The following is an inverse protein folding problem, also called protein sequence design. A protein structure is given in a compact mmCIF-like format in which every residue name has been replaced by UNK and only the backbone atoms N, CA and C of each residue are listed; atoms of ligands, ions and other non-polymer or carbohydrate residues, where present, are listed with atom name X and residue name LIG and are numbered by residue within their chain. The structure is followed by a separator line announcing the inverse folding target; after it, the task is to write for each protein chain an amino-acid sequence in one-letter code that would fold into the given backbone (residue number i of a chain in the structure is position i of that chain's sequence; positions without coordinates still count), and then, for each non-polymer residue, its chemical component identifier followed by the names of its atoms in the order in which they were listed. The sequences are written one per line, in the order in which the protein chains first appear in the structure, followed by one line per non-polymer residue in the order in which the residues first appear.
data_IF_712246043527
#
_entry.id   IF_712246043527
#
_cell.length_a   1.000
_cell.length_b   1.000
_cell.length_c   1.000
_cell.angle_alpha   90.00
_cell.angle_beta   90.00
_cell.angle_gamma   90.00
#
_symmetry.space_group_name_H-M   'P 1'
#
loop_
_entity.id
_entity.type
_entity.pdbx_description
1 polymer ?
#
# COMPACT_ATOMS: atom_id res chain seq x y z
N UNK A 1 23.30 37.08 15.27
CA UNK A 1 23.49 37.84 14.51
C UNK A 1 22.22 37.72 13.70
N UNK A 2 21.31 38.34 12.90
CA UNK A 2 20.53 37.82 11.81
C UNK A 2 21.08 38.31 10.75
N UNK A 3 21.77 37.04 9.89
CA UNK A 3 22.27 37.76 8.59
C UNK A 3 20.32 38.02 7.70
N UNK A 4 21.09 39.54 7.33
CA UNK A 4 20.01 40.24 6.32
C UNK A 4 20.04 39.42 5.11
N UNK A 5 19.19 38.51 5.02
CA UNK A 5 19.04 37.93 3.43
C UNK A 5 18.61 39.37 2.51
N UNK A 6 19.39 39.43 1.62
CA UNK A 6 19.33 40.88 0.72
C UNK A 6 17.72 40.80 0.28
N UNK A 7 17.35 39.94 -0.42
CA UNK A 7 15.71 39.14 -0.42
C UNK A 7 14.73 39.83 -0.36
N UNK A 8 14.70 40.56 0.91
CA UNK A 8 13.63 41.52 1.35
C UNK A 8 12.81 40.40 2.44
N UNK A 9 11.83 40.91 2.99
CA UNK A 9 10.95 40.08 3.88
C UNK A 9 10.63 38.77 3.67
N UNK A 10 10.24 37.67 4.24
CA UNK A 10 10.19 36.27 3.58
C UNK A 10 8.42 36.55 2.94
N UNK A 11 7.89 37.06 3.75
CA UNK A 11 6.19 37.77 2.91
C UNK A 11 5.78 38.11 1.74
N UNK A 12 7.20 39.50 1.40
CA UNK A 12 7.41 39.89 0.29
C UNK A 12 8.18 38.87 -0.75
N UNK A 13 9.01 37.77 -0.66
CA UNK A 13 9.16 36.99 -1.02
C UNK A 13 8.45 35.79 -1.57
N UNK A 14 7.72 35.11 -0.69
CA UNK A 14 6.50 34.55 -1.25
C UNK A 14 5.55 35.07 -2.00
N UNK A 15 5.48 36.51 -2.08
CA UNK A 15 4.20 36.99 -2.91
C UNK A 15 4.65 37.03 -4.13
N UNK A 16 6.14 37.36 -4.33
CA UNK A 16 6.35 37.28 -5.79
C UNK A 16 6.56 36.09 -6.14
N UNK A 17 7.39 34.78 -5.23
CA UNK A 17 7.17 34.12 -6.28
C UNK A 17 6.12 32.86 -6.74
N UNK A 18 4.77 33.91 -5.95
CA UNK A 18 3.60 33.04 -6.18
C UNK A 18 2.88 33.94 -7.47
N UNK A 19 3.12 34.94 -7.76
CA UNK A 19 2.53 35.94 -8.73
C UNK A 19 3.10 35.40 -10.50
N UNK A 20 4.46 35.31 -9.73
CA UNK A 20 5.54 34.57 -10.98
C UNK A 20 4.86 33.19 -11.47
N UNK A 21 5.13 32.43 -10.16
CA UNK A 21 4.71 30.93 -10.90
C UNK A 21 3.52 31.02 -11.30
N UNK A 22 2.56 31.56 -10.55
CA UNK A 22 0.74 31.49 -10.94
C UNK A 22 0.86 31.21 -12.60
N UNK A 23 1.04 32.72 -13.44
CA UNK A 23 0.73 32.40 -14.70
C UNK A 23 1.76 31.05 -15.72
N UNK A 24 2.77 31.25 -14.89
CA UNK A 24 3.26 29.88 -15.56
C UNK A 24 2.57 28.31 -15.42
N UNK A 25 2.26 28.05 -14.13
CA UNK A 25 1.16 27.36 -14.12
C UNK A 25 0.15 26.87 -14.11
N UNK A 26 -0.53 28.12 -14.91
CA UNK A 26 -2.14 27.65 -16.13
C UNK A 26 -1.77 27.62 -17.08
N UNK A 27 -0.45 28.46 -17.74
CA UNK A 27 -0.09 28.51 -19.48
C UNK A 27 0.91 27.81 -19.35
N UNK A 28 1.81 26.95 -18.85
CA UNK A 28 2.61 25.78 -19.09
C UNK A 28 2.58 24.49 -17.72
N UNK A 29 0.89 24.00 -16.99
CA UNK A 29 0.75 23.46 -16.00
C UNK A 29 1.59 22.39 -15.90
N UNK A 30 2.03 21.49 -17.53
CA UNK A 30 2.02 19.83 -17.82
C UNK A 30 3.42 20.17 -16.77
N UNK A 31 4.31 21.04 -18.32
CA UNK A 31 5.78 21.15 -17.66
C UNK A 31 6.33 21.63 -16.18
N UNK A 32 5.10 22.45 -15.67
CA UNK A 32 5.39 23.36 -14.60
C UNK A 32 5.31 22.34 -13.34
N UNK A 33 4.18 21.00 -13.26
CA UNK A 33 3.83 19.70 -12.07
C UNK A 33 5.51 18.77 -12.51
N UNK A 34 5.84 18.61 -13.63
CA UNK A 34 6.70 17.81 -14.31
C UNK A 34 8.19 18.20 -13.25
N UNK A 35 8.44 20.09 -13.64
CA UNK A 35 9.54 20.16 -12.77
C UNK A 35 9.37 20.32 -11.34
N UNK A 36 8.12 20.49 -10.54
CA UNK A 36 7.84 20.25 -9.27
C UNK A 36 8.49 19.00 -8.44
N UNK A 37 8.02 17.69 -9.62
CA UNK A 37 7.90 16.34 -9.45
C UNK A 37 9.62 15.96 -9.42
N UNK A 38 10.42 16.67 -10.17
CA UNK A 38 11.81 16.65 -10.50
C UNK A 38 12.74 17.01 -9.10
N UNK A 39 12.14 18.41 -8.40
CA UNK A 39 12.47 18.76 -7.34
C UNK A 39 11.89 17.61 -5.97
N UNK A 40 10.81 17.06 -6.65
CA UNK A 40 10.13 16.45 -5.15
C UNK A 40 11.07 14.79 -5.71
N UNK A 41 11.82 14.34 -6.25
CA UNK A 41 12.75 13.03 -6.54
C UNK A 41 13.86 14.14 -5.71
N UNK A 42 14.86 14.64 -5.84
CA UNK A 42 15.80 15.53 -5.64
C UNK A 42 15.59 15.71 -4.21
N UNK A 43 14.56 15.98 -3.28
CA UNK A 43 14.69 16.17 -2.18
C UNK A 43 14.13 14.80 -1.67
N UNK A 44 14.16 13.73 -1.76
CA UNK A 44 13.98 12.13 -1.11
C UNK A 44 15.09 12.35 -0.54
N UNK A 45 14.71 11.73 0.64
CA UNK A 45 15.53 11.29 1.75
C UNK A 45 16.45 9.75 1.45
N UNK A 46 17.73 9.22 1.75
CA UNK A 46 18.04 7.95 1.02
C UNK A 46 17.74 6.90 1.34
N UNK A 47 16.82 6.58 2.69
CA UNK A 47 16.55 5.40 3.18
C UNK A 47 14.87 5.76 3.48
N UNK A 48 14.59 5.92 2.43
CA UNK A 48 12.73 5.60 2.43
C UNK A 48 12.06 4.16 2.52
N UNK A 49 11.44 3.48 3.54
CA UNK A 49 11.25 2.24 3.65
C UNK A 49 9.97 2.00 3.42
N UNK A 50 8.84 2.94 3.12
CA UNK A 50 7.89 2.85 3.15
C UNK A 50 7.31 2.46 2.07
N UNK A 51 6.00 1.85 1.08
CA UNK A 51 5.69 1.72 -0.40
C UNK A 51 4.60 2.66 -0.45
N UNK A 52 3.59 3.60 0.77
CA UNK A 52 3.09 4.53 0.27
C UNK A 52 4.40 5.78 1.16
N UNK A 53 4.61 7.25 0.33
CA UNK A 53 5.28 7.96 0.38
C UNK A 53 4.52 9.15 1.90
N UNK A 54 5.75 9.33 2.43
CA UNK A 54 5.10 10.23 3.85
C UNK A 54 5.98 11.38 3.69
N UNK A 55 5.75 12.28 2.81
CA UNK A 55 6.42 13.88 2.81
C UNK A 55 7.53 14.14 4.03
N UNK A 56 8.90 14.46 3.49
CA UNK A 56 9.79 14.91 4.45
C UNK A 56 9.98 16.58 4.56
N UNK A 57 9.74 17.16 5.68
CA UNK A 57 9.98 18.80 5.60
C UNK A 57 10.06 19.10 4.22
N UNK A 58 11.26 19.10 3.38
CA UNK A 58 11.88 19.61 2.05
C UNK A 58 10.89 19.58 1.17
N UNK A 59 10.24 17.95 1.42
CA UNK A 59 9.34 17.88 -0.23
C UNK A 59 7.84 18.49 0.38
N UNK A 60 7.78 18.49 1.89
CA UNK A 60 6.30 19.32 2.44
C UNK A 60 6.29 21.34 1.62
N UNK A 61 7.43 21.36 1.26
CA UNK A 61 7.38 23.09 1.10
C UNK A 61 6.95 22.60 -0.62
N UNK A 62 7.46 21.95 -0.95
CA UNK A 62 6.14 21.58 -2.69
C UNK A 62 5.39 21.80 -2.30
N UNK A 63 4.57 20.72 -1.97
CA UNK A 63 3.16 20.81 -1.15
C UNK A 63 2.14 22.28 -0.98
N UNK A 64 3.37 22.77 -0.06
CA UNK A 64 2.23 24.33 -0.12
C UNK A 64 2.82 25.40 -0.62
N UNK A 65 3.79 25.47 -1.69
CA UNK A 65 4.18 26.05 -3.10
C UNK A 65 2.68 25.30 -3.87
N UNK A 66 2.80 24.40 -4.43
CA UNK A 66 1.53 24.53 -5.27
C UNK A 66 0.34 23.95 -4.44
N UNK A 67 -0.01 24.18 -3.44
CA UNK A 67 -1.11 24.69 -2.65
C UNK A 67 -1.76 26.28 -2.25
N UNK A 68 -0.50 26.79 -2.54
CA UNK A 68 -0.73 28.30 -2.70
C UNK A 68 -0.62 28.94 -3.80
N UNK A 69 -0.69 28.44 -4.60
CA UNK A 69 -0.69 28.27 -6.69
C UNK A 69 -2.50 28.88 -6.70
N UNK A 70 -2.90 29.82 -6.43
CA UNK A 70 -5.01 29.55 -6.52
C UNK A 70 -5.08 29.80 -8.22
N UNK A 71 -4.14 30.22 -9.02
CA UNK A 71 -4.38 29.78 -10.57
C UNK A 71 -4.82 28.12 -10.71
N UNK A 72 -4.59 27.08 -9.82
CA UNK A 72 -4.33 25.68 -10.32
C UNK A 72 -4.93 25.02 -9.13
N UNK A 73 -6.69 25.20 -8.66
CA UNK A 73 -7.19 24.47 -7.99
C UNK A 73 -7.28 23.23 -8.14
N UNK A 74 -7.78 22.34 -7.18
CA UNK A 74 -7.50 20.77 -7.08
C UNK A 74 -8.05 20.30 -8.76
N UNK A 75 -8.99 20.35 -8.99
CA UNK A 75 -9.31 20.22 -10.31
C UNK A 75 -8.63 19.84 -11.23
N UNK A 76 -7.98 21.43 -11.56
CA UNK A 76 -7.13 21.51 -12.50
C UNK A 76 -5.46 20.32 -11.94
N UNK A 77 -5.22 20.67 -11.09
CA UNK A 77 -4.34 19.81 -10.60
C UNK A 77 -4.38 18.55 -10.74
N UNK A 78 -5.16 17.91 -11.04
CA UNK A 78 -5.61 16.20 -11.29
C UNK A 78 -5.89 16.51 -12.64
N UNK A 79 -6.30 17.50 -13.47
CA UNK A 79 -6.04 17.18 -14.92
C UNK A 79 -4.61 17.09 -15.05
N UNK A 80 -4.05 18.48 -14.61
CA UNK A 80 -3.12 18.51 -15.04
C UNK A 80 -1.97 17.23 -14.50
N UNK A 81 -1.97 16.28 -13.45
CA UNK A 81 -1.45 15.65 -12.90
C UNK A 81 -1.60 14.30 -14.03
N UNK A 82 -2.88 14.03 -14.60
CA UNK A 82 -2.95 13.26 -15.63
C UNK A 82 -2.47 13.27 -17.06
N UNK A 83 -2.44 14.55 -17.32
CA UNK A 83 -1.84 14.41 -18.72
C UNK A 83 -0.62 14.53 -18.68
N UNK A 84 0.38 14.45 -17.20
CA UNK A 84 1.78 13.99 -17.11
C UNK A 84 1.78 12.84 -16.94
N UNK A 85 1.14 12.20 -16.56
CA UNK A 85 1.26 10.83 -16.46
C UNK A 85 0.84 10.09 -17.78
N UNK A 86 0.10 10.30 -18.52
CA UNK A 86 -0.45 9.91 -19.76
C UNK A 86 0.44 10.52 -20.62
N UNK A 87 1.03 11.52 -20.75
CA UNK A 87 2.05 12.54 -22.08
C UNK A 87 2.94 12.97 -21.12
N UNK A 88 3.99 12.47 -20.69
CA UNK A 88 5.14 13.09 -19.90
C UNK A 88 5.84 14.50 -20.74
N UNK A 89 5.89 16.12 -20.40
CA UNK A 89 6.62 16.89 -21.32
C UNK A 89 8.05 16.28 -20.94
N UNK A 90 8.97 16.85 -21.96
CA UNK A 90 10.46 16.66 -22.37
C UNK A 90 11.05 16.84 -21.12
N UNK A 91 12.16 16.13 -20.17
CA UNK A 91 12.78 17.00 -19.31
C UNK A 91 14.02 16.77 -19.94
N UNK A 92 14.87 18.48 -19.84
CA UNK A 92 16.33 18.32 -19.89
C UNK A 92 17.15 18.45 -19.01
N UNK A 93 18.26 17.86 -18.74
CA UNK A 93 19.01 18.29 -17.80
C UNK A 93 18.63 17.95 -16.67
N UNK A 94 17.92 16.90 -16.29
CA UNK A 94 17.90 16.57 -14.92
C UNK A 94 18.65 15.43 -14.65
N UNK A 95 18.83 16.06 -13.69
CA UNK A 95 20.20 15.64 -12.53
C UNK A 95 20.35 14.42 -12.51
N UNK A 96 21.14 12.97 -13.33
CA UNK A 96 21.19 11.60 -13.22
C UNK A 96 21.63 11.45 -11.35
N UNK A 97 20.16 11.52 -10.25
CA UNK A 97 21.05 11.73 -9.07
C UNK A 97 21.80 10.38 -8.90
N UNK A 98 22.29 10.65 -8.07
CA UNK A 98 23.27 9.30 -7.82
C UNK A 98 23.00 8.76 -6.53
N UNK A 99 21.78 7.86 -6.42
CA UNK A 99 21.13 7.93 -5.51
C UNK A 99 22.24 6.61 -5.22
N UNK A 100 22.47 6.08 -3.50
CA UNK A 100 23.12 5.37 -2.86
C UNK A 100 22.23 4.00 -2.57
N UNK A 101 20.90 4.73 -2.82
CA UNK A 101 19.89 3.20 -2.70
C UNK A 101 18.86 3.65 -3.08
N UNK A 102 18.16 2.89 -4.47
CA UNK A 102 16.98 3.03 -5.51
C UNK A 102 15.95 3.60 -4.49
N UNK A 103 14.91 3.55 -5.23
CA UNK A 103 13.75 3.42 -4.21
C UNK A 103 13.11 2.14 -4.15
N UNK A 104 12.51 1.48 -3.38
CA UNK A 104 12.11 0.20 -2.43
C UNK A 104 11.58 -0.49 -3.44
N UNK A 105 10.73 -0.21 -4.92
CA UNK A 105 10.27 -0.85 -5.87
C UNK A 105 11.75 -1.42 -6.42
N UNK A 106 12.81 -1.69 -6.18
CA UNK A 106 14.14 -2.03 -6.91
C UNK A 106 14.83 -2.58 -5.79
N UNK A 107 14.88 -2.61 -4.94
CA UNK A 107 15.55 -2.34 -3.78
C UNK A 107 15.25 -4.48 -3.03
N UNK A 108 13.69 -4.77 -3.08
CA UNK A 108 13.56 -6.18 -2.29
C UNK A 108 14.33 -7.48 -3.44
N UNK A 109 14.73 -7.31 -4.38
CA UNK A 109 15.55 -8.31 -5.29
C UNK A 109 16.97 -8.15 -5.58
N UNK A 110 17.35 -6.76 -5.88
CA UNK A 110 18.38 -6.78 -6.12
C UNK A 110 19.69 -6.74 -4.82
N UNK A 111 20.96 -8.08 -5.33
CA UNK A 111 21.66 -8.07 -4.68
C UNK A 111 22.50 -6.90 -4.87
N UNK A 112 23.09 -6.09 -3.56
CA UNK A 112 24.72 -5.00 -3.85
C UNK A 112 25.81 -5.35 -4.50
N UNK A 113 25.55 -5.80 -6.01
CA UNK A 113 26.84 -5.86 -6.87
C UNK A 113 26.56 -4.31 -6.95
N UNK A 114 28.51 -4.08 -7.06
CA UNK A 114 29.34 -2.88 -7.17
C UNK A 114 28.96 -2.63 -8.74
N UNK A 115 28.35 -1.63 -9.25
CA UNK A 115 28.29 -0.57 -10.04
C UNK A 115 27.18 0.47 -9.74
N UNK A 116 27.86 2.00 -10.01
CA UNK A 116 26.96 3.07 -9.57
C UNK A 116 25.66 3.52 -10.30
N UNK A 117 24.56 2.62 -9.79
CA UNK A 117 23.13 2.19 -10.84
C UNK A 117 22.44 3.85 -10.65
N UNK A 118 22.54 4.68 -11.72
CA UNK A 118 21.58 5.55 -11.87
C UNK A 118 20.61 5.14 -12.24
N UNK A 119 19.62 5.34 -10.87
CA UNK A 119 18.30 5.65 -11.57
C UNK A 119 17.49 6.36 -12.57
N UNK A 120 17.15 6.09 -13.49
CA UNK A 120 16.10 6.75 -14.11
C UNK A 120 14.86 7.31 -13.30
N UNK A 121 14.51 8.61 -13.55
CA UNK A 121 13.59 9.53 -12.61
C UNK A 121 12.41 8.96 -13.79
N UNK A 122 11.35 8.23 -12.98
CA UNK A 122 10.07 7.62 -12.47
C UNK A 122 9.29 9.13 -12.79
N UNK A 123 9.36 9.53 -13.14
CA UNK A 123 8.50 10.97 -13.58
C UNK A 123 6.68 10.77 -12.72
N UNK A 124 5.83 9.77 -13.48
CA UNK A 124 4.64 9.69 -13.04
C UNK A 124 4.52 9.08 -11.40
N UNK A 125 5.49 8.08 -11.12
CA UNK A 125 5.59 7.68 -9.10
C UNK A 125 5.47 9.36 -8.48
N UNK A 126 6.71 10.04 -9.02
CA UNK A 126 6.94 11.61 -8.23
C UNK A 126 5.61 12.33 -8.50
N UNK A 127 5.05 12.43 -9.51
CA UNK A 127 4.11 13.25 -9.87
C UNK A 127 3.10 13.10 -8.70
N UNK A 128 2.67 11.40 -9.00
CA UNK A 128 1.56 10.73 -8.19
C UNK A 128 1.51 11.17 -6.96
N UNK A 129 2.89 11.22 -6.06
CA UNK A 129 3.08 11.13 -4.44
C UNK A 129 3.01 12.23 -4.03
N UNK A 130 3.61 13.42 -4.98
CA UNK A 130 3.50 14.91 -4.79
C UNK A 130 2.38 15.10 -5.01
N UNK A 131 1.18 14.43 -5.45
CA UNK A 131 -0.56 14.77 -5.86
C UNK A 131 -0.74 13.89 -4.54
N UNK A 132 -0.95 12.73 -3.94
CA UNK A 132 -0.94 12.02 -3.22
C UNK A 132 -0.69 13.00 -2.06
N UNK A 133 -0.35 13.33 -1.58
CA UNK A 133 0.40 14.24 -0.38
C UNK A 133 0.18 15.63 -0.38
N UNK A 134 -0.62 16.20 -1.64
CA UNK A 134 -1.00 17.60 -1.71
C UNK A 134 -2.72 17.06 -1.37
N UNK A 135 -3.55 15.94 -1.75
CA UNK A 135 -4.79 16.04 -1.35
C UNK A 135 -4.84 15.71 -0.10
N UNK A 136 -4.00 15.17 0.61
CA UNK A 136 -3.54 15.10 2.19
C UNK A 136 -4.08 16.61 3.15
N UNK A 137 -3.50 17.95 2.15
CA UNK A 137 -3.88 18.91 2.88
C UNK A 137 -5.14 19.52 2.63
N UNK A 138 -6.24 19.12 1.52
CA UNK A 138 -7.72 19.21 0.96
C UNK A 138 -8.46 19.02 1.91
N UNK A 139 -9.42 19.68 1.68
CA UNK A 139 -10.60 19.52 2.59
C UNK A 139 -11.66 18.59 1.97
N UNK A 140 -12.33 17.91 2.67
CA UNK A 140 -13.58 16.56 1.73
C UNK A 140 -14.10 17.10 0.58
N UNK A 141 -14.85 18.50 0.75
CA UNK A 141 -15.69 19.23 -0.41
C UNK A 141 -15.03 19.77 -1.16
N UNK A 142 -13.70 19.68 -1.08
CA UNK A 142 -13.08 20.23 -2.40
C UNK A 142 -12.43 18.91 -2.72
N UNK A 143 -12.23 18.00 -2.36
CA UNK A 143 -12.01 16.50 -2.75
C UNK A 143 -13.14 16.21 -3.67
N UNK A 144 -14.18 16.33 -3.26
CA UNK A 144 -15.44 15.93 -4.04
C UNK A 144 -15.59 16.85 -5.38
N UNK A 145 -15.46 17.83 -5.44
CA UNK A 145 -15.60 18.81 -6.59
C UNK A 145 -14.53 18.53 -7.59
N UNK A 146 -13.50 17.38 -7.41
CA UNK A 146 -12.33 16.80 -8.55
C UNK A 146 -12.94 15.01 -8.66
N UNK A 147 -13.79 15.01 -8.30
CA UNK A 147 -14.02 13.82 -8.29
C UNK A 147 -14.34 13.06 -9.82
N UNK A 148 -14.90 13.50 -10.82
CA UNK A 148 -14.95 13.58 -11.99
C UNK A 148 -13.49 13.52 -13.20
N UNK A 149 -12.65 14.24 -12.61
CA UNK A 149 -11.13 14.32 -12.91
C UNK A 149 -10.65 13.58 -12.22
N UNK A 150 -10.73 13.07 -11.41
CA UNK A 150 -10.24 12.04 -10.33
C UNK A 150 -10.41 10.61 -10.95
N UNK A 151 -11.76 10.23 -10.79
CA UNK A 151 -12.24 8.90 -11.65
C UNK A 151 -11.21 8.88 -13.39
N UNK A 152 -11.25 10.14 -13.61
CA UNK A 152 -10.38 9.47 -15.15
C UNK A 152 -9.38 9.10 -14.90
N UNK A 153 -8.56 9.68 -14.03
CA UNK A 153 -7.06 9.78 -13.46
C UNK A 153 -7.13 8.10 -13.14
N UNK A 154 -8.00 7.58 -12.09
CA UNK A 154 -7.71 6.59 -11.30
C UNK A 154 -7.83 4.93 -12.60
N UNK A 155 -9.11 5.82 -13.63
CA UNK A 155 -8.82 4.14 -14.66
C UNK A 155 -8.13 4.56 -15.39
N UNK A 156 -7.29 5.85 -16.28
CA UNK A 156 -6.54 5.91 -16.87
C UNK A 156 -4.92 4.61 -16.22
N UNK A 157 -4.96 4.89 -14.77
CA UNK A 157 -4.13 4.60 -13.87
C UNK A 157 -3.94 2.79 -13.75
N UNK A 158 -4.96 2.28 -14.11
CA UNK A 158 -4.77 1.20 -14.18
C UNK A 158 -3.57 0.21 -15.21
N UNK A 159 -3.07 1.38 -16.08
CA UNK A 159 -2.48 0.94 -17.14
C UNK A 159 -0.34 1.05 -17.09
N UNK A 160 -0.76 2.44 -15.55
CA UNK A 160 0.70 2.67 -15.74
C UNK A 160 1.81 1.54 -14.94
N UNK A 161 2.35 1.80 -14.45
CA UNK A 161 3.37 1.16 -13.68
C UNK A 161 3.03 0.43 -12.00
N UNK A 162 3.47 -1.20 -11.49
CA UNK A 162 3.31 -0.73 -10.60
C UNK A 162 3.47 -0.21 -9.39
N UNK A 163 4.46 0.64 -9.14
CA UNK A 163 4.42 1.76 -7.99
C UNK A 163 3.17 2.33 -8.32
N UNK A 164 3.16 3.01 -9.71
CA UNK A 164 1.92 4.45 -10.12
C UNK A 164 0.76 3.61 -9.48
N UNK A 165 0.29 2.29 -9.67
CA UNK A 165 -0.62 1.49 -9.12
C UNK A 165 -1.13 1.38 -7.50
N UNK A 166 0.33 1.59 -6.78
CA UNK A 166 0.05 1.61 -5.32
C UNK A 166 -0.75 2.83 -5.24
N UNK A 167 0.07 4.11 -5.99
CA UNK A 167 -0.04 4.99 -5.34
C UNK A 167 -1.82 5.39 -6.05
N UNK A 168 -2.29 5.05 -6.71
CA UNK A 168 -3.58 5.24 -7.17
C UNK A 168 -4.60 4.49 -6.15
N UNK A 169 -4.12 3.44 -5.51
CA UNK A 169 -5.21 2.79 -4.59
C UNK A 169 -4.99 3.82 -3.26
N UNK A 170 -3.67 4.35 -2.67
CA UNK A 170 -3.44 5.28 -1.80
C UNK A 170 -4.45 6.70 -2.03
N UNK A 171 -4.23 6.87 -3.46
CA UNK A 171 -5.23 8.17 -3.99
C UNK A 171 -6.42 7.93 -3.65
N UNK A 172 -6.88 6.52 -3.99
CA UNK A 172 -8.32 6.50 -3.92
C UNK A 172 -8.62 6.58 -2.53
N UNK A 173 -8.08 5.71 -1.69
CA UNK A 173 -8.15 5.56 0.02
C UNK A 173 -8.27 6.87 0.61
N UNK A 174 -7.00 8.09 0.61
CA UNK A 174 -7.26 9.06 0.77
C UNK A 174 -8.57 10.23 0.17
N UNK A 175 -8.73 9.66 -0.89
CA UNK A 175 -9.99 10.84 -1.37
C UNK A 175 -11.39 9.63 -0.68
N UNK A 176 -11.46 8.76 -0.28
CA UNK A 176 -12.56 7.73 0.11
C UNK A 176 -12.64 8.11 1.67
N UNK A 177 -11.38 8.24 2.58
CA UNK A 177 -11.91 8.59 3.90
C UNK A 177 -11.73 9.95 4.41
N UNK A 178 -11.38 10.79 3.31
CA UNK A 178 -11.68 12.53 3.84
C UNK A 178 -13.32 12.85 2.67
N UNK A 179 -13.63 12.56 1.89
CA UNK A 179 -15.08 13.41 1.46
C UNK A 179 -16.03 12.86 1.71
N UNK A 180 -17.10 13.76 2.25
CA UNK A 180 -18.58 13.09 2.49
C UNK A 180 -18.65 12.14 1.22
N UNK A 181 -20.08 11.22 1.94
CA UNK A 181 -20.47 10.29 0.59
C UNK A 181 -20.94 10.99 -0.54
N UNK A 182 -20.43 10.14 -1.51
CA UNK A 182 -20.90 10.71 -2.98
C UNK A 182 -22.59 11.16 -3.34
N UNK A 183 -22.85 12.40 -3.59
CA UNK A 183 -24.67 12.26 -3.06
C UNK A 183 -25.55 11.75 -4.66
N UNK A 184 -24.71 11.54 -5.92
CA UNK A 184 -24.98 10.90 -6.52
C UNK A 184 -24.55 9.26 -7.01
N UNK A 185 -25.86 8.71 -7.30
CA UNK A 185 -25.58 7.39 -6.94
C UNK A 185 -24.74 6.51 -8.31
N UNK A 186 -24.53 7.47 -9.53
CA UNK A 186 -23.52 6.95 -10.19
C UNK A 186 -22.43 7.26 -9.53
N UNK A 187 -22.17 8.45 -9.01
CA UNK A 187 -20.35 8.45 -8.59
C UNK A 187 -20.06 7.34 -7.23
N UNK A 188 -21.62 7.04 -7.07
CA UNK A 188 -21.09 6.12 -5.76
C UNK A 188 -20.54 4.76 -6.54
N UNK A 189 -21.58 4.06 -7.21
CA UNK A 189 -21.36 3.65 -8.24
C UNK A 189 -20.10 3.19 -9.16
N UNK A 190 -19.71 4.17 -9.62
CA UNK A 190 -17.87 4.41 -10.16
C UNK A 190 -16.86 4.26 -9.39
N UNK A 191 -17.11 4.53 -7.99
CA UNK A 191 -16.69 4.55 -6.90
C UNK A 191 -15.77 3.32 -6.47
N UNK A 192 -17.19 2.07 -6.40
CA UNK A 192 -17.11 0.83 -6.62
C UNK A 192 -16.44 0.20 -7.34
N UNK A 193 -16.74 0.54 -8.67
CA UNK A 193 -15.80 -0.44 -9.73
C UNK A 193 -14.28 0.11 -9.66
N UNK A 194 -14.30 1.25 -9.86
CA UNK A 194 -12.73 2.10 -9.92
C UNK A 194 -12.13 0.70 -8.42
N UNK A 195 -12.60 1.01 -7.43
CA UNK A 195 -12.20 0.13 -5.92
C UNK A 195 -11.83 -1.03 -6.25
N UNK A 196 -12.80 -1.87 -7.18
CA UNK A 196 -12.71 -3.36 -7.36
C UNK A 196 -11.81 -3.45 -8.31
N UNK A 197 -11.64 -2.70 -9.49
CA UNK A 197 -10.52 -2.59 -10.23
C UNK A 197 -9.40 -2.15 -9.87
N UNK A 198 -8.76 -1.63 -9.15
CA UNK A 198 -7.73 -1.36 -8.39
C UNK A 198 -7.06 -2.51 -7.24
N UNK A 199 -8.06 -2.94 -6.55
CA UNK A 199 -7.57 -3.83 -5.40
C UNK A 199 -7.26 -5.47 -6.59
N UNK A 200 -8.20 -5.64 -7.56
CA UNK A 200 -8.21 -6.99 -8.25
C UNK A 200 -6.56 -6.15 -9.15
N UNK A 201 -6.24 -5.47 -9.57
CA UNK A 201 -4.95 -4.72 -9.99
C UNK A 201 -3.57 -5.35 -9.01
N UNK A 202 -3.74 -4.56 -7.70
CA UNK A 202 -3.22 -5.01 -7.46
C UNK A 202 -3.02 -6.45 -6.68
N UNK A 203 -4.36 -7.38 -6.53
CA UNK A 203 -3.75 -8.38 -6.09
C UNK A 203 -3.08 -9.52 -7.28
N UNK A 204 -3.57 -9.20 -8.19
CA UNK A 204 -2.75 -9.57 -9.94
C UNK A 204 -1.29 -9.72 -9.16
N UNK A 205 -0.97 -8.34 -8.92
CA UNK A 205 0.76 -8.18 -9.22
C UNK A 205 1.45 -9.20 -7.48
N UNK A 206 0.55 -8.51 -6.33
CA UNK A 206 0.82 -9.94 -5.38
C UNK A 206 0.94 -11.40 -5.20
N UNK A 207 -0.51 -12.17 -6.98
CA UNK A 207 0.07 -13.28 -7.43
C UNK A 207 0.89 -13.68 -7.89
N UNK A 208 2.02 -12.33 -8.61
CA UNK A 208 2.83 -12.70 -9.68
C UNK A 208 3.95 -14.12 -9.45
N UNK A 209 3.94 -13.87 -8.01
CA UNK A 209 4.70 -14.80 -7.79
C UNK A 209 4.61 -16.59 -7.23
N UNK A 210 3.41 -16.36 -7.54
CA UNK A 210 2.62 -17.96 -7.50
C UNK A 210 2.52 -18.62 -9.03
N UNK A 211 2.67 -19.97 -8.37
CA UNK A 211 2.51 -20.82 -9.70
C UNK A 211 1.67 -22.22 -8.97
N UNK A 212 0.99 -22.50 -10.77
CA UNK A 212 0.22 -23.69 -10.64
C UNK A 212 0.90 -25.29 -9.65
N UNK A 213 0.30 -25.92 -8.57
CA UNK A 213 0.81 -26.77 -8.42
C UNK A 213 1.25 -28.05 -8.87
N UNK A 214 -0.11 -28.08 -9.56
CA UNK A 214 -0.34 -29.24 -10.89
C UNK A 214 -1.56 -29.06 -11.52
N UNK A 215 -1.59 -29.87 -12.87
CA UNK A 215 -2.48 -29.77 -14.12
C UNK A 215 -4.00 -30.04 -13.69
N UNK A 216 -3.80 -30.73 -12.55
CA UNK A 216 -5.28 -31.30 -12.45
C UNK A 216 -5.87 -30.58 -11.14
N UNK A 217 -5.00 -29.79 -10.00
CA UNK A 217 -5.76 -28.66 -9.26
C UNK A 217 -5.41 -27.33 -9.47
N UNK A 218 -6.34 -26.58 -9.52
CA UNK A 218 -5.60 -25.11 -9.35
C UNK A 218 -5.72 -24.61 -8.10
N UNK A 219 -4.91 -25.26 -7.43
CA UNK A 219 -3.86 -24.98 -6.06
C UNK A 219 -2.74 -23.88 -6.37
N UNK A 220 -2.64 -22.70 -5.83
CA UNK A 220 -1.34 -21.96 -6.64
C UNK A 220 -0.31 -22.27 -4.86
N UNK A 221 1.18 -22.17 -5.46
CA UNK A 221 2.44 -22.12 -4.64
C UNK A 221 3.57 -21.04 -4.74
N UNK A 222 3.95 -20.88 -4.05
CA UNK A 222 4.82 -19.88 -4.11
C UNK A 222 5.90 -20.46 -4.78
N UNK A 223 6.31 -19.63 -5.93
CA UNK A 223 7.84 -19.97 -6.72
C UNK A 223 9.25 -20.52 -5.93
N UNK A 224 9.86 -21.88 -6.12
CA UNK A 224 11.02 -21.44 -5.38
C UNK A 224 12.35 -21.32 -6.12
N UNK A 225 12.02 -21.54 -7.71
CA UNK A 225 13.20 -21.02 -8.51
C UNK A 225 13.57 -19.98 -8.97
N UNK A 226 14.96 -19.18 -8.63
CA UNK A 226 15.43 -17.78 -9.58
C UNK A 226 15.15 -17.77 -10.60
N UNK A 227 14.95 -16.46 -10.65
CA UNK A 227 14.61 -16.29 -12.71
C UNK A 227 16.14 -16.57 -12.99
N UNK A 228 16.45 -17.68 -13.62
CA UNK A 228 17.47 -17.48 -14.64
C UNK A 228 18.21 -16.81 -15.39
N UNK A 229 19.07 -16.42 -15.44
CA UNK A 229 19.74 -14.88 -16.62
C UNK A 229 19.45 -15.56 -18.09
N UNK A 230 18.88 -16.35 -18.48
CA UNK A 230 18.92 -16.87 -19.49
C UNK A 230 18.13 -15.65 -20.46
N UNK A 231 18.52 -14.85 -21.59
CA UNK A 231 17.71 -14.02 -22.56
C UNK A 231 16.60 -14.49 -22.66
N UNK A 232 15.80 -13.96 -22.01
CA UNK A 232 14.07 -13.94 -22.28
C UNK A 232 13.72 -14.49 -23.82
N UNK A 233 12.96 -15.35 -24.34
CA UNK A 233 12.93 -15.46 -25.65
C UNK A 233 11.44 -14.31 -26.05
N UNK A 234 11.85 -12.95 -26.72
CA UNK A 234 10.96 -11.90 -27.15
C UNK A 234 9.80 -12.59 -27.58
N UNK A 235 8.65 -12.68 -26.26
CA UNK A 235 7.83 -12.81 -26.95
C UNK A 235 7.20 -11.88 -27.91
N UNK A 236 7.10 -11.91 -29.43
CA UNK A 236 6.62 -11.57 -30.66
C UNK A 236 5.18 -10.72 -30.03
N UNK A 237 4.96 -10.12 -29.15
CA UNK A 237 3.40 -9.33 -28.95
C UNK A 237 3.59 -8.46 -27.72
N UNK A 238 3.83 -7.10 -28.77
CA UNK A 238 4.14 -6.04 -27.76
C UNK A 238 2.93 -5.54 -27.08
N UNK A 239 3.33 -5.48 -25.78
CA UNK A 239 2.24 -4.16 -24.92
C UNK A 239 2.26 -4.85 -23.43
N UNK A 240 2.90 -6.69 -22.85
CA UNK A 240 2.37 -7.06 -21.96
C UNK A 240 3.92 -6.67 -21.29
N UNK A 241 3.70 -6.40 -19.49
CA UNK A 241 4.85 -6.18 -18.94
C UNK A 241 4.93 -8.07 -18.62
N UNK A 242 5.84 -8.32 -18.78
CA UNK A 242 6.14 -9.74 -18.18
C UNK A 242 5.70 -10.07 -16.34
N UNK A 243 5.49 -11.21 -16.86
CA UNK A 243 4.96 -11.69 -15.17
C UNK A 243 6.00 -12.02 -14.20
N UNK A 244 7.40 -12.12 -14.71
CA UNK A 244 8.73 -12.31 -13.85
C UNK A 244 9.08 -10.48 -13.92
N UNK A 245 8.34 -9.96 -14.71
CA UNK A 245 8.96 -7.90 -13.87
C UNK A 245 7.90 -7.83 -13.04
N UNK A 246 6.88 -8.12 -12.57
CA UNK A 246 5.50 -8.25 -11.76
C UNK A 246 5.82 -8.74 -10.48
N UNK A 247 6.38 -9.70 -10.37
CA UNK A 247 6.75 -10.66 -9.58
C UNK A 247 8.15 -10.08 -8.73
N UNK A 248 8.90 -9.06 -9.17
CA UNK A 248 9.84 -7.98 -8.03
C UNK A 248 8.63 -7.10 -7.18
N UNK A 249 7.51 -6.61 -7.57
CA UNK A 249 6.85 -5.94 -6.58
C UNK A 249 5.46 -6.82 -6.22
N UNK A 250 5.68 -7.80 -5.96
CA UNK A 250 4.31 -8.84 -5.24
C UNK A 250 4.23 -8.22 -4.08
N UNK A 251 5.91 -8.28 -3.02
CA UNK A 251 5.57 -7.88 -1.45
C UNK A 251 5.11 -6.62 -1.01
N UNK A 252 5.43 -5.69 -2.05
CA UNK A 252 4.97 -4.32 -1.91
C UNK A 252 3.57 -3.87 -2.63
N UNK A 253 3.10 -5.03 -3.08
CA UNK A 253 1.34 -4.85 -3.57
C UNK A 253 0.70 -5.77 -2.17
N UNK A 254 1.40 -6.28 -1.33
CA UNK A 254 0.63 -6.69 -0.07
C UNK A 254 0.94 -5.74 0.96
N UNK A 255 1.64 -5.50 1.03
CA UNK A 255 2.14 -3.92 2.07
C UNK A 255 1.24 -3.11 1.64
N UNK A 256 0.87 -2.70 0.77
CA UNK A 256 -0.01 -1.97 -0.10
C UNK A 256 -1.69 -1.96 0.77
N UNK A 257 -2.13 -3.32 0.19
CA UNK A 257 -3.29 -3.99 0.66
C UNK A 257 -3.64 -3.95 1.89
N UNK A 258 -2.77 -4.74 2.36
CA UNK A 258 -2.53 -4.66 4.55
C UNK A 258 -2.71 -3.62 4.63
N UNK A 259 -2.37 -2.31 4.56
CA UNK A 259 -2.42 -0.84 4.90
C UNK A 259 -3.82 -0.41 4.50
N UNK A 260 -3.82 -0.76 3.80
CA UNK A 260 -4.77 0.19 2.85
C UNK A 260 -6.73 -0.16 2.71
N UNK A 261 -6.34 -1.85 2.48
CA UNK A 261 -7.37 -2.58 1.92
C UNK A 261 -8.88 -2.54 2.86
N UNK A 262 -9.10 -2.84 4.21
CA UNK A 262 -10.00 -3.05 4.94
C UNK A 262 -10.81 -1.91 5.54
N UNK A 263 -9.87 -0.54 5.99
CA UNK A 263 -10.31 0.73 5.83
C UNK A 263 -11.23 1.39 4.48
N UNK A 264 -11.08 1.19 3.39
CA UNK A 264 -10.99 1.37 2.08
C UNK A 264 -12.57 0.54 1.72
N UNK A 265 -12.73 -0.29 2.03
CA UNK A 265 -13.82 -1.18 1.13
C UNK A 265 -14.52 -1.00 2.71
N UNK A 266 -14.74 -0.68 3.72
CA UNK A 266 -15.32 -0.69 4.94
C UNK A 266 -16.30 0.72 4.36
N UNK A 267 -15.65 2.25 4.12
CA UNK A 267 -16.07 3.54 3.68
C UNK A 267 -17.16 3.18 2.42
N UNK A 268 -16.09 2.45 0.90
CA UNK A 268 -16.14 2.80 -0.20
C UNK A 268 -18.14 1.40 -0.42
N UNK A 269 -18.06 1.01 0.45
CA UNK A 269 -19.41 -0.24 0.12
C UNK A 269 -20.07 -0.25 1.67
N UNK A 270 -21.35 -0.07 1.15
CA UNK A 270 -22.35 0.53 2.36
C UNK A 270 -22.70 -0.36 2.85
N UNK A 271 -23.16 -0.97 4.21
CA UNK A 271 -24.21 -2.06 4.78
C UNK A 271 -24.64 -2.81 4.35
N UNK A 272 -25.01 -2.65 3.11
CA UNK A 272 -25.83 -3.67 2.36
C UNK A 272 -24.90 -4.35 0.69
N UNK A 273 -23.85 -4.07 0.61
CA UNK A 273 -23.16 -4.57 -0.26
C UNK A 273 -22.35 -5.29 0.22
N UNK A 274 -21.94 -5.71 1.81
CA UNK A 274 -21.07 -6.39 2.11
C UNK A 274 -21.03 -7.77 1.48
N UNK A 275 -22.36 -8.65 1.07
CA UNK A 275 -21.94 -9.54 0.08
C UNK A 275 -20.89 -9.36 -1.33
N UNK A 276 -20.62 -8.03 -1.73
CA UNK A 276 -19.60 -7.79 -3.28
C UNK A 276 -18.67 -7.95 -2.77
N UNK A 277 -17.57 -7.15 -1.52
CA UNK A 277 -17.38 -7.14 -0.83
C UNK A 277 -16.37 -8.73 -0.18
N UNK A 278 -17.35 -9.76 0.13
CA UNK A 278 -17.13 -11.14 0.49
C UNK A 278 -16.54 -11.42 -0.66
N UNK A 279 -16.81 -11.55 -2.02
CA UNK A 279 -16.87 -12.22 -3.24
C UNK A 279 -15.09 -11.58 -3.96
N UNK A 280 -14.89 -10.09 -3.86
CA UNK A 280 -13.77 -9.61 -4.12
C UNK A 280 -12.69 -10.00 -3.01
N UNK A 281 -12.84 -10.31 -1.57
CA UNK A 281 -12.05 -10.41 -0.90
C UNK A 281 -11.91 -12.42 -1.06
N UNK A 282 -12.59 -13.12 -1.38
CA UNK A 282 -12.34 -14.21 -1.42
C UNK A 282 -11.29 -14.61 -2.79
N UNK A 283 -11.56 -13.96 -3.76
CA UNK A 283 -11.15 -13.66 -4.92
C UNK A 283 -9.28 -13.22 -4.44
N UNK A 284 -9.23 -12.57 -3.29
CA UNK A 284 -7.69 -11.76 -3.03
C UNK A 284 -7.03 -12.96 -2.36
N UNK A 285 -7.94 -13.61 -1.45
CA UNK A 285 -7.84 -14.55 -0.30
C UNK A 285 -6.95 -15.87 -1.05
N UNK A 286 -7.72 -16.06 -2.23
CA UNK A 286 -6.81 -17.21 -3.27
C UNK A 286 -5.14 -16.68 -3.76
N UNK A 287 -5.18 -15.55 -3.56
CA UNK A 287 -3.69 -15.13 -3.96
C UNK A 287 -2.75 -14.67 -2.90
N UNK A 288 -3.60 -14.96 -1.75
CA UNK A 288 -2.91 -14.48 -0.51
C UNK A 288 -2.58 -15.87 0.78
N UNK A 289 -3.04 -16.65 0.48
CA UNK A 289 -3.61 -17.87 0.87
C UNK A 289 -2.05 -18.47 0.94
N UNK A 290 -1.39 -18.69 -0.06
CA UNK A 290 -0.22 -19.73 -0.54
C UNK A 290 0.80 -18.88 0.04
N UNK A 291 1.52 -17.51 0.41
CA UNK A 291 1.88 -17.32 1.25
C UNK A 291 2.16 -17.29 2.40
N UNK A 292 1.24 -17.38 2.79
CA UNK A 292 0.73 -17.63 4.74
C UNK A 292 0.88 -19.09 4.88
N UNK A 293 1.13 -20.21 3.63
CA UNK A 293 1.66 -21.69 3.87
C UNK A 293 2.85 -21.92 3.55
N UNK A 294 3.67 -20.90 3.05
CA UNK A 294 5.45 -21.26 2.95
C UNK A 294 6.07 -20.37 3.91
N UNK A 295 6.75 -20.99 4.36
CA UNK A 295 7.64 -20.98 5.36
C UNK A 295 9.48 -20.73 4.87
N UNK A 296 9.43 -20.65 3.89
CA UNK A 296 10.61 -20.03 3.34
C UNK A 296 11.53 -19.08 3.69
N UNK A 297 13.18 -18.57 3.87
CA UNK A 297 13.20 -17.47 4.16
C UNK A 297 12.99 -16.21 3.10
N UNK A 298 13.34 -16.59 1.93
CA UNK A 298 13.17 -16.07 0.35
C UNK A 298 11.31 -15.29 0.60
N UNK A 299 10.12 -15.76 1.46
CA UNK A 299 9.35 -16.02 1.59
C UNK A 299 8.64 -14.61 2.91
N UNK A 300 9.60 -14.73 3.92
CA UNK A 300 9.48 -13.98 5.11
C UNK A 300 8.82 -12.86 4.78
N UNK A 301 9.13 -11.63 3.78
CA UNK A 301 8.52 -10.10 3.55
C UNK A 301 6.83 -10.60 2.95
N UNK A 302 6.92 -11.61 2.38
CA UNK A 302 5.77 -12.19 1.99
C UNK A 302 4.52 -12.58 3.01
N UNK A 303 4.93 -13.49 4.02
CA UNK A 303 4.65 -14.08 5.05
C UNK A 303 3.63 -13.12 6.31
N UNK A 304 4.70 -12.15 5.99
CA UNK A 304 4.60 -10.82 7.22
C UNK A 304 3.53 -10.06 6.65
N UNK A 305 3.50 -9.33 5.25
CA UNK A 305 2.30 -8.47 4.95
C UNK A 305 1.29 -8.90 4.50
N UNK A 306 1.02 -10.49 4.34
CA UNK A 306 -0.24 -11.25 4.43
C UNK A 306 -0.64 -10.91 5.38
N UNK A 307 0.03 -11.48 6.71
CA UNK A 307 -0.55 -11.53 8.08
C UNK A 307 -1.26 -10.32 8.21
N UNK A 308 -0.43 -9.07 7.84
CA UNK A 308 -1.32 -8.04 8.56
C UNK A 308 -2.05 -7.81 7.75
N UNK A 309 -2.32 -7.88 6.57
CA UNK A 309 -3.47 -8.18 5.88
C UNK A 309 -4.58 -9.06 6.02
N UNK A 310 -4.35 -10.03 6.96
CA UNK A 310 -5.32 -10.85 7.57
C UNK A 310 -5.92 -10.13 9.12
N UNK A 311 -5.33 -9.80 9.35
CA UNK A 311 -5.75 -9.08 10.24
C UNK A 311 -6.10 -7.99 10.53
N UNK A 312 -5.90 -6.79 9.51
CA UNK A 312 -6.56 -6.05 9.15
C UNK A 312 -7.96 -6.26 8.89
N UNK A 313 -8.72 -7.31 8.15
CA UNK A 313 -9.27 -8.08 7.59
C UNK A 313 -10.05 -8.73 8.67
N UNK A 314 -9.43 -9.10 9.38
CA UNK A 314 -10.27 -9.98 10.50
C UNK A 314 -10.69 -9.02 11.28
N UNK A 315 -10.99 -8.02 11.77
CA UNK A 315 -11.13 -7.10 12.25
C UNK A 315 -12.41 -6.20 11.95
N UNK A 316 -12.95 -6.87 10.73
CA UNK A 316 -14.32 -6.23 10.35
C UNK A 316 -14.77 -7.84 9.91
N UNK A 317 -16.11 -7.74 11.00
CA UNK A 317 -16.73 -8.98 10.90
C UNK A 317 -17.31 -9.71 9.66
N UNK A 318 -17.81 -8.49 8.61
CA UNK A 318 -18.58 -9.29 7.40
C UNK A 318 -17.26 -9.93 6.02
N UNK A 319 -16.05 -9.61 6.70
CA UNK A 319 -14.98 -10.23 5.86
C UNK A 319 -14.95 -11.66 6.16
N UNK A 320 -15.47 -12.32 7.53
CA UNK A 320 -15.12 -13.24 8.06
C UNK A 320 -15.18 -14.53 7.14
N UNK A 321 -15.94 -14.57 5.99
CA UNK A 321 -16.60 -15.71 5.23
C UNK A 321 -15.77 -15.58 4.08
N UNK A 322 -14.35 -14.58 3.79
CA UNK A 322 -13.50 -14.70 3.06
C UNK A 322 -12.58 -15.55 3.09
N UNK A 323 -12.02 -15.45 4.73
CA UNK A 323 -10.49 -15.84 4.87
C UNK A 323 -11.38 -17.17 5.87
N UNK A 324 -12.06 -17.15 6.85
CA UNK A 324 -12.41 -18.00 7.94
C UNK A 324 -11.70 -19.84 8.04
N UNK A 325 -12.02 -20.15 6.97
CA UNK A 325 -12.11 -21.48 6.49
C UNK A 325 -10.30 -22.01 6.20
N UNK A 326 -9.01 -21.12 5.44
CA UNK A 326 -8.32 -20.97 5.04
C UNK A 326 -7.62 -20.80 6.42
N UNK A 327 -7.47 -20.07 7.33
CA UNK A 327 -7.36 -19.63 8.50
C UNK A 327 -7.40 -20.59 9.81
N UNK A 328 -8.36 -21.22 9.60
CA UNK A 328 -8.52 -22.45 10.54
C UNK A 328 -7.86 -23.94 10.04
N UNK A 329 -8.04 -24.04 8.39
CA UNK A 329 -6.74 -24.44 7.58
C UNK A 329 -5.15 -24.15 8.66
N UNK A 330 -4.75 -23.62 8.56
CA UNK A 330 -3.81 -23.31 8.82
C UNK A 330 -3.16 -23.34 9.94
N UNK A 331 -4.51 -22.90 10.83
CA UNK A 331 -3.97 -23.03 12.64
C UNK A 331 -3.81 -24.66 12.67
N UNK A 332 -4.29 -25.41 12.12
CA UNK A 332 -4.31 -26.78 12.54
C UNK A 332 -2.94 -27.26 11.21
N UNK A 333 -2.11 -26.73 10.96
CA UNK A 333 -0.80 -26.86 10.09
C UNK A 333 0.37 -26.62 11.40
N UNK A 334 0.90 -27.73 11.80
CA UNK A 334 1.94 -28.06 12.82
C UNK A 334 3.07 -27.14 12.49
N UNK A 335 3.06 -26.83 11.29
CA UNK A 335 4.23 -26.06 10.66
C UNK A 335 3.53 -24.02 10.84
N UNK A 336 2.80 -23.71 11.01
CA UNK A 336 2.14 -22.63 10.81
C UNK A 336 2.70 -21.66 11.60
N UNK A 337 3.01 -21.90 12.78
CA UNK A 337 4.11 -20.63 13.79
C UNK A 337 5.61 -21.08 13.70
N UNK A 338 6.16 -21.39 12.69
CA UNK A 338 7.41 -21.50 12.02
C UNK A 338 7.91 -19.95 10.96
N UNK A 339 7.14 -19.15 12.02
CA UNK A 339 7.34 -17.37 11.46
C UNK A 339 8.32 -16.45 12.25
N UNK A 340 8.37 -15.57 12.00
CA UNK A 340 9.39 -14.05 12.40
C UNK A 340 7.99 -13.97 13.68
N UNK A 341 9.04 -13.37 14.60
CA UNK A 341 8.07 -13.18 16.16
C UNK A 341 7.37 -12.00 15.74
N UNK A 342 8.16 -11.05 14.63
CA UNK A 342 7.11 -9.80 14.84
C UNK A 342 5.42 -10.59 13.78
N UNK A 343 5.31 -11.64 13.69
CA UNK A 343 4.34 -11.78 12.73
C UNK A 343 3.02 -12.46 14.01
N UNK A 344 3.48 -12.70 15.06
CA UNK A 344 2.72 -13.24 16.39
C UNK A 344 1.85 -12.13 16.72
N UNK A 345 2.15 -10.78 16.67
CA UNK A 345 1.38 -9.66 17.00
C UNK A 345 -0.16 -9.97 16.25
N UNK A 346 0.17 -10.01 14.79
CA UNK A 346 -1.07 -9.88 13.84
C UNK A 346 -1.40 -11.31 13.81
N UNK A 347 -1.08 -12.74 13.93
CA UNK A 347 -1.65 -13.60 14.35
C UNK A 347 -2.45 -13.56 15.69
N UNK A 348 -2.01 -13.30 16.90
CA UNK A 348 -2.45 -13.31 18.17
C UNK A 348 -4.50 -12.65 17.76
N UNK A 349 -4.19 -11.19 16.74
CA UNK A 349 -5.45 -10.41 16.67
C UNK A 349 -6.30 -11.49 15.79
N UNK A 350 -5.62 -11.96 15.06
CA UNK A 350 -6.51 -13.01 13.93
C UNK A 350 -7.18 -14.27 14.51
N UNK A 351 -6.59 -14.81 15.60
CA UNK A 351 -7.11 -15.66 16.37
C UNK A 351 -7.99 -15.13 17.50
N UNK A 352 -7.71 -13.85 18.02
CA UNK A 352 -8.57 -13.33 18.63
C UNK A 352 -10.04 -13.16 18.01
N UNK A 353 -10.10 -12.56 16.84
CA UNK A 353 -11.38 -12.27 16.43
C UNK A 353 -11.92 -13.71 15.29
N UNK A 354 -10.81 -14.50 15.22
CA UNK A 354 -11.74 -15.90 14.57
C UNK A 354 -12.53 -16.67 16.27
N UNK A 355 -11.89 -16.60 17.53
CA UNK A 355 -12.63 -17.10 18.38
C UNK A 355 -13.55 -16.82 18.69
N UNK A 356 -13.55 -15.34 19.42
CA UNK A 356 -14.71 -14.16 19.59
C UNK A 356 -15.89 -14.57 18.81
N UNK A 357 -15.51 -14.95 18.00
CA UNK A 357 -17.54 -15.12 16.69
C UNK A 357 -17.63 -16.98 16.75
N UNK A 358 -17.14 -17.01 17.45
CA UNK A 358 -17.52 -18.76 17.38
C UNK A 358 -16.95 -19.51 17.90
N UNK A 359 -17.88 -19.65 18.98
CA UNK A 359 -17.95 -20.41 20.74
C UNK A 359 -18.13 -22.27 20.24
N UNK A 360 -18.23 -22.44 18.80
CA UNK A 360 -18.45 -23.94 18.20
C UNK A 360 -16.78 -24.54 18.15
N UNK A 361 -16.39 -23.34 17.23
CA UNK A 361 -15.13 -23.67 16.57
C UNK A 361 -13.72 -23.83 17.60
N UNK A 362 -14.20 -22.65 18.96
CA UNK A 362 -12.71 -23.04 19.80
C UNK A 362 -13.02 -25.04 20.22
N UNK A 363 -14.17 -25.33 20.82
CA UNK A 363 -14.94 -26.84 21.30
C UNK A 363 -14.38 -27.47 20.11
N UNK A 364 -14.29 -27.47 18.59
CA UNK A 364 -14.15 -28.29 17.92
C UNK A 364 -12.54 -28.33 17.43
N UNK A 365 -11.48 -26.85 17.63
CA UNK A 365 -9.89 -27.04 17.96
C UNK A 365 -9.82 -28.28 18.98
N UNK A 366 -10.57 -27.38 19.76
CA UNK A 366 -9.46 -28.47 21.51
C UNK A 366 -10.36 -29.57 20.92
N UNK A 367 -11.49 -30.09 20.53
CA UNK A 367 -11.77 -31.56 20.25
C UNK A 367 -10.84 -32.63 19.70
N UNK A 368 -10.15 -31.45 18.92
CA UNK A 368 -9.14 -32.73 17.23
C UNK A 368 -7.67 -32.53 18.67
N UNK A 369 -7.93 -31.77 19.42
CA UNK A 369 -5.95 -32.04 20.22
C UNK A 369 -6.54 -33.54 21.05
N UNK A 370 -5.99 -34.58 20.70
CA UNK A 370 -6.06 -35.71 21.52
C UNK A 370 -5.49 -35.67 23.61
N UNK A 371 -6.74 -36.13 24.00
CA UNK A 371 -6.09 -36.12 25.36
C UNK A 371 -5.20 -37.09 25.39
N UNK A 372 -3.57 -37.15 25.15
CA UNK A 372 -2.77 -38.03 25.24
C UNK A 372 -1.19 -37.06 25.20
N UNK A 373 -0.99 -36.61 26.13
CA UNK A 373 0.77 -36.64 27.09
C UNK A 373 0.62 -36.22 28.81
N UNK A 374 0.62 -37.23 29.45
CA UNK A 374 1.28 -37.05 30.26
C UNK A 374 2.60 -36.30 29.88
N UNK A 375 2.47 -35.03 30.96
CA UNK A 375 3.87 -34.36 31.16
C UNK A 375 4.37 -32.39 30.14
N UNK A 376 3.91 -31.48 30.03
CA UNK A 376 4.65 -30.58 30.45
C UNK A 376 3.91 -29.24 30.27
N UNK A 377 3.71 -28.31 31.19
CA UNK A 377 3.47 -27.24 31.02
C UNK A 377 2.68 -26.40 29.95
N UNK A 378 1.69 -26.45 30.45
CA UNK A 378 0.52 -25.77 29.54
C UNK A 378 0.25 -24.69 30.62
N UNK A 379 1.32 -23.57 29.43
CA UNK A 379 1.21 -22.21 29.73
C UNK A 379 -0.25 -21.49 29.45
N UNK A 380 -1.12 -21.85 30.77
CA UNK A 380 -2.58 -20.61 30.61
C UNK A 380 -2.64 -19.77 30.86
N UNK A 381 -2.15 -18.45 29.36
CA UNK A 381 -2.56 -17.46 29.93
C UNK A 381 -3.51 -17.32 30.48
N UNK A 382 -4.32 -16.27 31.49
CA UNK A 382 -5.18 -16.20 31.92
C UNK A 382 -6.18 -14.81 31.53
N UNK A 383 -7.43 -15.44 31.30
CA UNK A 383 -8.39 -14.28 30.94
C UNK A 383 -7.89 -13.02 31.02
N UNK A 384 -6.97 -11.68 29.90
CA UNK A 384 -7.21 -10.55 30.65
C UNK A 384 -8.26 -9.49 30.54
N UNK A 385 -8.96 -9.82 31.28
CA UNK A 385 -10.17 -8.75 32.12
C UNK A 385 -10.54 -9.26 33.49
N UNK A 386 -9.55 -8.72 34.18
CA UNK A 386 -10.15 -8.04 35.81
C UNK A 386 -9.48 -6.85 35.68
N UNK A 387 -10.46 -5.64 36.40
CA UNK A 387 -9.21 -4.51 36.90
C UNK A 387 -8.75 -5.32 38.09
N UNK A 388 -7.25 -4.75 38.33
CA UNK A 388 -6.56 -4.26 39.27
C UNK A 388 -6.90 -3.31 40.39
N UNK A 389 -6.91 -3.80 41.85
CA UNK A 389 -7.31 -2.81 42.68
C UNK A 389 -6.17 -1.72 43.18
N UNK A 390 -5.80 -0.40 43.35
CA UNK A 390 -4.63 -0.19 43.41
C UNK A 390 -4.99 -0.61 45.31
N UNK A 391 -3.30 -0.97 45.20
CA UNK A 391 -2.30 -1.11 46.55
C UNK A 391 -1.06 -0.50 46.55
N UNK A 392 -0.24 -0.40 47.69
CA UNK A 392 1.38 -0.01 47.48
C UNK A 392 1.97 -0.94 48.08
N UNK A 393 3.54 -0.59 48.13
CA UNK A 393 4.74 -0.99 48.59
C UNK A 393 4.68 -2.52 48.52
N UNK A 394 5.78 -3.24 47.92
CA UNK A 394 7.59 -2.49 47.96
C UNK A 394 8.53 -3.40 47.18
N UNK A 395 9.89 -2.86 47.39
CA UNK A 395 11.10 -3.46 46.72
C UNK A 395 10.91 -5.02 46.50
N UNK A 396 11.90 -5.45 45.78
CA UNK A 396 12.93 -5.70 45.46
C UNK A 396 13.18 -6.47 44.06
N UNK A 397 14.60 -6.17 43.12
CA UNK A 397 15.32 -6.76 42.55
C UNK A 397 15.21 -8.24 42.45
N UNK A 398 15.34 -8.96 41.89
CA UNK A 398 16.23 -9.81 41.31
C UNK A 398 16.75 -10.27 39.81
N UNK A 399 17.43 -9.98 39.14
CA UNK A 399 18.03 -10.41 38.15
C UNK A 399 18.65 -12.09 37.91
N UNK A 400 18.15 -12.66 36.83
CA UNK A 400 18.92 -13.74 36.07
C UNK A 400 18.72 -13.62 34.75
#
# INVERSE_FOLDING_TARGET
EHQSCVLGSARIVKHQLLEFLSPISLHHGANFVAAIAVAWQERRQAHYTKVIPVANPDQQVLVYLVGAIRAMPIDTLVQTVHQVVKQPPPIHGAIKVNYHSPPLCLILNSAPDSTQDRTDLMLEVSVLELFYCYMQTNSGPQLVESWASLLILLKDGLTLTPPAQFLMLAILNEFVQKSPPLAEKKDQKDLQDITAKLVESCSQIAGACLEQTTWLRRNLAVREEEPSPAPIPRDKDGTGVSNLSLAQYSVQAQIVLAELLAPLLDVSYGSQEKERVVTLLTTLMYNITPYLKNHTRRNVGSFRACSQLLASLSSYQYTRKAWRRDVFELLLDSALFQMEADCLTYWRTIVDNLMTHDTTTFRDLMSKYPHNTRSQSVIILPPLFSPVPSSSHDHTCYSC
#
